data_IF_405525447998
#
_entry.id   IF_405525447998
#
_cell.length_a   1.000
_cell.length_b   1.000
_cell.length_c   1.000
_cell.angle_alpha   90.00
_cell.angle_beta   90.00
_cell.angle_gamma   90.00
#
_symmetry.space_group_name_H-M   'P 1'
#
loop_
_entity.id
_entity.type
_entity.pdbx_description
1 polymer ?
#
# COMPACT_ATOMS: atom_id res chain seq x y z
N UNK A 1 24.74 10.39 -15.40
CA UNK A 1 24.65 8.99 -15.95
C UNK A 1 23.11 8.91 -15.56
N UNK A 2 22.12 7.93 -16.52
CA UNK A 2 21.10 7.35 -16.18
C UNK A 2 20.17 6.39 -16.11
N UNK A 3 19.90 5.97 -14.94
CA UNK A 3 19.58 4.64 -14.96
C UNK A 3 17.93 4.48 -15.14
N UNK A 4 17.63 3.39 -16.48
CA UNK A 4 16.49 3.19 -17.22
C UNK A 4 16.12 2.39 -16.20
N UNK A 5 14.59 1.86 -16.06
CA UNK A 5 14.41 0.77 -15.10
C UNK A 5 12.89 0.28 -16.46
N UNK A 6 12.63 -0.97 -16.59
CA UNK A 6 11.62 -1.60 -17.88
C UNK A 6 11.33 -3.28 -16.72
N UNK A 7 10.05 -3.22 -16.69
CA UNK A 7 9.54 -4.81 -16.57
C UNK A 7 10.20 -5.33 -18.06
N UNK A 8 10.55 -6.82 -18.16
CA UNK A 8 11.28 -7.33 -18.69
C UNK A 8 10.26 -8.56 -18.87
N UNK A 9 9.84 -9.51 -17.79
CA UNK A 9 9.19 -10.48 -17.33
C UNK A 9 8.33 -10.12 -16.50
N UNK A 10 7.39 -11.19 -16.16
CA UNK A 10 6.66 -10.82 -15.12
C UNK A 10 7.07 -10.99 -13.48
N UNK A 11 7.23 -9.96 -12.78
CA UNK A 11 8.05 -10.05 -11.78
C UNK A 11 9.36 -9.79 -11.84
N UNK A 12 10.40 -9.54 -12.95
CA UNK A 12 11.67 -9.19 -13.90
C UNK A 12 11.59 -8.09 -13.72
N UNK A 13 12.04 -6.85 -12.70
CA UNK A 13 12.53 -5.65 -13.26
C UNK A 13 13.84 -5.43 -13.31
N UNK A 14 14.29 -5.39 -14.79
CA UNK A 14 15.24 -5.08 -15.39
C UNK A 14 15.85 -3.03 -15.56
N UNK A 15 17.55 -2.99 -14.55
CA UNK A 15 18.02 -1.82 -14.28
C UNK A 15 19.07 -1.66 -15.87
N UNK A 16 18.86 -0.91 -16.38
CA UNK A 16 19.97 -0.49 -17.40
C UNK A 16 20.55 0.94 -17.20
N UNK A 17 21.97 0.35 -16.53
CA UNK A 17 22.92 2.03 -16.49
C UNK A 17 23.57 2.14 -17.99
N UNK A 18 23.33 3.27 -18.43
CA UNK A 18 24.37 3.89 -19.68
C UNK A 18 25.30 4.01 -18.95
N UNK A 19 26.50 3.86 -19.51
CA UNK A 19 27.54 4.57 -19.49
C UNK A 19 28.32 4.76 -20.53
N UNK A 20 29.26 5.99 -20.53
CA UNK A 20 30.38 6.19 -21.84
C UNK A 20 31.42 6.17 -21.11
N UNK A 21 32.60 5.54 -21.42
CA UNK A 21 33.99 5.49 -20.90
C UNK A 21 34.68 5.88 -21.41
N UNK A 22 35.96 6.39 -21.32
CA UNK A 22 37.29 6.70 -22.61
C UNK A 22 38.33 5.70 -21.74
N UNK A 23 39.03 4.87 -22.75
CA UNK A 23 39.96 3.96 -22.61
C UNK A 23 41.34 4.62 -23.30
N UNK A 24 42.07 5.35 -22.38
CA UNK A 24 43.13 5.96 -22.78
C UNK A 24 44.59 4.56 -22.95
N UNK A 25 44.66 4.69 -24.69
CA UNK A 25 45.64 3.55 -25.22
C UNK A 25 47.34 3.50 -25.00
N UNK A 26 47.81 3.10 -23.75
CA UNK A 26 49.30 2.82 -23.36
C UNK A 26 50.30 2.44 -23.93
N UNK A 27 51.41 3.06 -25.13
CA UNK A 27 52.65 4.55 -24.42
C UNK A 27 51.64 5.64 -25.04
N UNK A 28 50.70 5.84 -26.48
CA UNK A 28 50.12 6.82 -27.19
C UNK A 28 49.58 7.94 -26.53
N UNK A 29 48.45 7.30 -25.16
CA UNK A 29 47.79 8.13 -24.49
C UNK A 29 46.56 8.62 -25.55
N UNK A 30 45.98 7.76 -26.24
CA UNK A 30 45.42 7.85 -27.43
C UNK A 30 43.39 8.11 -26.58
N UNK A 31 42.70 8.82 -26.42
CA UNK A 31 41.20 8.54 -26.04
C UNK A 31 40.55 7.77 -27.10
N UNK A 32 40.12 6.35 -26.56
CA UNK A 32 39.17 6.05 -27.19
C UNK A 32 37.69 5.57 -26.43
N UNK A 33 36.55 6.10 -26.63
CA UNK A 33 35.29 6.75 -26.53
C UNK A 33 34.80 5.38 -27.33
N UNK A 34 34.20 4.63 -25.83
CA UNK A 34 33.06 3.62 -25.85
C UNK A 34 31.71 3.53 -25.09
N UNK A 35 30.67 3.20 -25.64
CA UNK A 35 29.68 3.53 -25.18
C UNK A 35 29.02 1.75 -24.39
N UNK A 36 28.60 1.94 -23.59
CA UNK A 36 28.05 0.24 -22.81
C UNK A 36 26.88 0.33 -21.48
N UNK A 37 26.38 -0.59 -21.43
CA UNK A 37 25.76 -0.35 -20.83
C UNK A 37 25.58 -1.36 -19.20
N UNK A 38 25.38 -1.21 -18.55
CA UNK A 38 25.66 -2.72 -17.13
C UNK A 38 23.94 -2.95 -17.03
N UNK A 39 23.63 -3.95 -17.27
CA UNK A 39 22.09 -4.70 -17.05
C UNK A 39 22.27 -5.44 -15.85
N UNK A 40 21.21 -5.03 -14.84
CA UNK A 40 21.03 -5.64 -13.64
C UNK A 40 19.62 -6.35 -13.86
N UNK A 41 19.31 -7.60 -13.49
CA UNK A 41 17.88 -7.66 -13.26
C UNK A 41 17.61 -7.98 -11.75
N UNK A 42 16.57 -7.72 -11.04
CA UNK A 42 15.72 -8.45 -9.82
C UNK A 42 14.53 -8.83 -10.13
N UNK A 43 14.37 -9.86 -9.68
CA UNK A 43 13.36 -10.18 -8.72
C UNK A 43 12.68 -9.38 -8.44
N UNK A 44 11.52 -8.67 -8.80
CA UNK A 44 10.57 -7.64 -7.67
C UNK A 44 10.06 -8.89 -7.11
N UNK A 45 9.66 -9.92 -5.64
CA UNK A 45 9.55 -10.11 -5.23
C UNK A 45 8.33 -9.30 -4.34
N UNK A 46 7.18 -9.17 -5.00
CA UNK A 46 5.84 -8.11 -4.15
C UNK A 46 5.25 -9.52 -4.08
N UNK A 47 5.22 -10.21 -2.83
CA UNK A 47 4.42 -11.02 -2.05
C UNK A 47 3.07 -10.56 -2.38
N UNK A 48 2.39 -11.88 -3.45
CA UNK A 48 1.24 -11.79 -4.18
C UNK A 48 0.26 -13.01 -2.75
N UNK A 49 -0.98 -12.46 -2.73
CA UNK A 49 -1.72 -12.47 -1.60
C UNK A 49 -3.24 -13.33 -1.96
N UNK A 50 -3.52 -14.58 -1.50
CA UNK A 50 -4.33 -15.45 -1.63
C UNK A 50 -5.04 -15.20 -0.40
N UNK A 51 -6.36 -15.67 -0.41
CA UNK A 51 -7.43 -15.96 0.63
C UNK A 51 -7.27 -14.82 1.46
N UNK A 52 -8.04 -14.02 1.62
CA UNK A 52 -8.21 -12.71 2.78
C UNK A 52 -9.35 -13.23 3.64
N UNK A 53 -8.95 -13.55 4.56
CA UNK A 53 -9.68 -13.72 5.52
C UNK A 53 -10.37 -12.37 6.67
N UNK A 54 -11.51 -12.08 6.73
CA UNK A 54 -11.79 -10.76 7.58
C UNK A 54 -12.58 -10.77 8.32
N UNK A 55 -12.62 -10.39 9.22
CA UNK A 55 -12.96 -10.29 11.05
C UNK A 55 -13.19 -9.14 11.26
N UNK A 56 -14.82 -8.60 12.03
CA UNK A 56 -14.90 -7.60 12.89
C UNK A 56 -13.74 -7.76 14.32
N UNK A 57 -13.23 -7.19 14.62
CA UNK A 57 -12.86 -6.91 16.39
C UNK A 57 -13.49 -5.80 16.85
N UNK A 58 -13.35 -5.47 18.20
CA UNK A 58 -14.03 -4.34 18.88
C UNK A 58 -13.84 -2.92 18.56
N UNK A 59 -12.43 -2.97 18.26
CA UNK A 59 -12.10 -1.41 17.78
C UNK A 59 -11.79 -1.04 16.55
N UNK A 60 -11.15 -2.35 15.28
CA UNK A 60 -10.64 -2.46 13.99
C UNK A 60 -11.00 -3.60 13.38
N UNK A 61 -10.91 -3.75 12.04
CA UNK A 61 -11.23 -4.79 10.95
C UNK A 61 -9.15 -5.69 10.79
N UNK A 62 -9.78 -6.88 10.93
CA UNK A 62 -8.84 -7.47 11.49
C UNK A 62 -8.53 -8.20 9.63
N UNK A 63 -7.71 -8.53 9.21
CA UNK A 63 -7.52 -8.82 7.71
C UNK A 63 -6.10 -10.47 7.37
N UNK A 64 -6.41 -11.43 7.13
CA UNK A 64 -5.15 -12.52 7.08
C UNK A 64 -5.22 -12.13 5.69
N UNK A 65 -3.89 -12.35 5.34
CA UNK A 65 -3.78 -12.60 3.97
C UNK A 65 -2.92 -13.60 3.88
N UNK A 66 -2.91 -14.67 2.50
CA UNK A 66 -2.26 -15.78 2.88
C UNK A 66 -1.52 -15.71 1.45
N UNK A 67 0.39 -16.19 1.86
CA UNK A 67 0.69 -16.07 0.46
C UNK A 67 0.36 -16.71 -1.08
N UNK A 68 0.04 -16.14 -2.13
CA UNK A 68 -0.33 -16.97 -3.11
C UNK A 68 0.00 -16.37 -4.59
N UNK A 69 1.58 -17.49 -5.18
CA UNK A 69 1.67 -16.81 -6.36
C UNK A 69 2.48 -15.71 -6.50
N UNK A 70 3.10 -15.83 -8.34
CA UNK A 70 4.04 -14.71 -8.41
C UNK A 70 3.09 -13.70 -9.13
N UNK A 71 3.35 -12.44 -9.74
CA UNK A 71 2.64 -11.47 -9.90
C UNK A 71 1.63 -10.80 -9.88
N UNK A 72 0.78 -10.72 -8.28
CA UNK A 72 -0.24 -9.77 -7.76
C UNK A 72 0.21 -9.05 -6.85
N UNK A 73 -0.33 -8.32 -6.69
CA UNK A 73 0.04 -7.20 -5.67
C UNK A 73 -1.50 -6.89 -4.79
N UNK A 74 -1.61 -6.83 -3.36
CA UNK A 74 -2.51 -5.92 -2.34
C UNK A 74 -2.48 -4.37 -2.83
N UNK A 75 -3.84 -3.79 -2.45
CA UNK A 75 -3.54 -2.10 -3.13
C UNK A 75 -4.54 -2.02 -2.00
N UNK A 76 -4.82 -1.25 -1.26
CA UNK A 76 -5.44 0.04 -0.51
C UNK A 76 -6.29 0.57 -1.28
N UNK A 77 -7.28 1.08 -1.75
CA UNK A 77 -7.48 1.93 -3.16
C UNK A 77 -6.42 1.86 -3.94
N UNK A 78 -5.57 2.62 -4.53
CA UNK A 78 -5.25 2.74 -5.72
C UNK A 78 -3.73 2.32 -5.21
N UNK A 79 -3.06 2.30 -3.89
CA UNK A 79 -1.85 2.63 -3.40
C UNK A 79 -1.61 0.90 -2.71
N UNK A 80 -0.19 0.35 -3.20
CA UNK A 80 -0.25 -0.81 -2.85
C UNK A 80 0.19 -1.17 -1.35
N UNK A 81 -0.14 -2.40 -0.78
CA UNK A 81 0.05 -2.57 0.73
C UNK A 81 1.58 -2.18 0.83
N UNK A 82 2.26 -1.33 1.28
CA UNK A 82 3.50 -1.67 2.43
C UNK A 82 3.54 -1.47 3.35
N UNK A 83 4.80 -1.41 3.90
CA UNK A 83 5.24 -0.89 5.44
C UNK A 83 5.21 0.33 5.70
N UNK A 84 5.47 0.91 4.86
CA UNK A 84 5.44 2.69 5.09
C UNK A 84 3.71 3.03 5.26
N UNK A 85 3.25 2.65 3.67
CA UNK A 85 1.83 2.79 3.56
C UNK A 85 1.40 2.50 5.01
N UNK A 86 1.31 1.25 4.69
CA UNK A 86 0.59 1.53 6.72
C UNK A 86 0.93 1.90 8.01
N UNK A 87 2.44 2.25 7.98
CA UNK A 87 2.61 3.32 9.29
C UNK A 87 2.39 4.36 8.55
N UNK A 88 2.25 4.88 7.60
CA UNK A 88 1.39 6.19 7.34
C UNK A 88 0.06 6.10 7.60
N UNK A 89 -0.86 5.66 7.29
CA UNK A 89 -2.00 5.35 7.80
C UNK A 89 -2.48 4.66 9.03
N UNK A 90 -1.30 4.52 10.39
CA UNK A 90 -2.03 3.75 10.99
C UNK A 90 -2.40 2.47 10.87
N UNK A 91 -2.12 1.86 10.34
CA UNK A 91 -2.35 0.78 9.78
C UNK A 91 -1.53 -0.43 10.86
N UNK A 92 -1.51 -1.40 11.53
CA UNK A 92 -0.53 -2.49 12.04
C UNK A 92 -0.63 -3.54 10.97
N UNK A 93 0.38 -3.54 10.27
CA UNK A 93 0.89 -4.68 9.64
C UNK A 93 1.77 -5.43 10.08
N UNK A 94 1.85 -6.94 9.68
CA UNK A 94 2.53 -7.95 10.82
C UNK A 94 2.86 -9.05 9.25
N UNK A 95 4.47 -9.28 9.34
CA UNK A 95 4.76 -10.43 8.28
C UNK A 95 4.92 -11.81 9.32
N UNK A 96 4.67 -12.32 8.36
CA UNK A 96 4.75 -14.20 8.98
C UNK A 96 5.31 -14.59 7.72
N UNK A 97 5.99 -15.76 8.04
CA UNK A 97 6.33 -17.09 6.93
C UNK A 97 5.59 -17.43 5.66
N UNK A 98 4.27 -17.50 6.15
CA UNK A 98 3.34 -17.62 5.09
C UNK A 98 2.14 -16.62 5.19
N UNK A 99 2.12 -15.68 5.53
CA UNK A 99 0.90 -15.11 5.83
C UNK A 99 1.27 -13.82 6.04
N UNK A 100 0.29 -12.53 5.40
CA UNK A 100 0.43 -11.15 6.23
C UNK A 100 -0.96 -10.95 6.83
N UNK A 101 -0.78 -9.83 8.13
CA UNK A 101 -2.01 -9.62 8.58
C UNK A 101 -1.91 -8.10 8.93
N UNK A 102 -3.15 -7.69 8.29
CA UNK A 102 -3.29 -6.35 8.97
C UNK A 102 -4.47 -5.93 9.44
N UNK A 103 -4.53 -4.95 10.04
CA UNK A 103 -5.20 -4.44 11.43
C UNK A 103 -5.35 -3.46 11.38
N UNK A 104 -6.72 -3.10 10.90
CA UNK A 104 -6.95 -1.58 10.50
C UNK A 104 -7.93 -1.52 11.71
N UNK A 105 -7.27 -0.24 12.60
CA UNK A 105 -8.36 0.76 13.54
C UNK A 105 -9.35 1.63 13.28
N UNK A 106 -10.35 1.45 14.18
CA UNK A 106 -11.38 1.91 13.06
C UNK A 106 -11.25 3.98 13.29
N UNK A 107 -10.28 4.25 13.87
CA UNK A 107 -10.20 5.56 13.83
C UNK A 107 -9.18 6.20 13.02
N UNK A 108 -8.92 5.45 11.96
CA UNK A 108 -7.88 5.89 11.09
C UNK A 108 -8.45 5.96 9.94
N UNK A 109 -7.48 6.77 8.76
CA UNK A 109 -7.94 6.92 7.13
C UNK A 109 -8.10 5.68 6.43
N UNK A 110 -8.79 5.57 5.61
CA UNK A 110 -9.35 4.52 4.70
C UNK A 110 -10.21 3.78 4.74
N UNK A 111 -11.25 4.34 5.66
CA UNK A 111 -12.79 3.50 5.29
C UNK A 111 -13.55 4.02 4.02
N UNK A 112 -13.90 3.44 3.21
CA UNK A 112 -15.01 3.50 2.04
C UNK A 112 -16.13 4.21 2.25
N UNK A 113 -16.92 3.89 3.52
CA UNK A 113 -18.02 4.34 3.76
C UNK A 113 -18.10 4.49 5.42
N UNK A 114 -18.69 5.59 5.88
CA UNK A 114 -18.42 5.53 8.00
C UNK A 114 -20.28 5.89 7.73
N UNK A 115 -20.86 5.06 7.98
CA UNK A 115 -22.34 5.57 8.01
C UNK A 115 -22.55 5.31 9.84
N UNK A 116 -22.67 6.85 10.22
CA UNK A 116 -22.30 7.12 11.50
C UNK A 116 -24.29 7.17 12.37
N UNK A 117 -24.50 6.38 13.25
CA UNK A 117 -25.34 7.07 14.10
C UNK A 117 -25.12 6.96 15.52
N UNK A 118 -26.25 7.40 16.33
CA UNK A 118 -25.99 7.99 17.56
C UNK A 118 -25.76 6.81 18.24
N UNK A 119 -25.78 5.17 18.34
CA UNK A 119 -25.78 4.01 18.59
C UNK A 119 -24.68 3.47 18.28
N UNK A 120 -24.05 3.72 16.84
CA UNK A 120 -23.12 2.50 16.44
C UNK A 120 -22.13 3.52 15.38
N UNK A 121 -21.32 3.03 14.83
CA UNK A 121 -20.28 3.40 13.38
C UNK A 121 -20.61 2.05 12.92
N UNK A 122 -20.56 2.07 11.50
CA UNK A 122 -20.48 1.38 10.68
C UNK A 122 -19.33 1.66 10.20
N UNK A 123 -17.67 0.97 9.38
CA UNK A 123 -17.10 1.41 8.87
C UNK A 123 -17.19 0.03 7.63
N UNK A 124 -16.77 0.37 6.26
CA UNK A 124 -16.31 -0.60 5.56
C UNK A 124 -14.79 -0.46 5.17
N UNK A 125 -14.37 -1.33 5.11
CA UNK A 125 -12.73 -1.48 4.76
C UNK A 125 -12.70 -2.79 3.50
N UNK A 126 -12.04 -1.85 2.02
CA UNK A 126 -11.62 -3.10 1.20
C UNK A 126 -10.11 -2.80 1.19
N UNK A 127 -9.45 -4.18 0.57
CA UNK A 127 -8.64 -4.48 0.04
C UNK A 127 -8.52 -4.93 -1.33
N UNK A 128 -7.57 -4.49 -2.32
CA UNK A 128 -8.32 -5.38 -3.58
C UNK A 128 -6.49 -5.91 -3.63
N UNK A 129 -6.40 -7.02 -4.80
CA UNK A 129 -5.52 -7.89 -5.43
C UNK A 129 -5.37 -7.16 -6.69
N UNK A 130 -4.53 -6.55 -7.47
CA UNK A 130 -4.57 -6.82 -8.65
C UNK A 130 -3.17 -7.06 -9.51
N UNK A 131 -3.02 -7.33 -10.84
CA UNK A 131 -2.50 -7.86 -11.55
C UNK A 131 -1.23 -7.00 -11.55
N UNK A 132 0.16 -7.20 -11.33
CA UNK A 132 1.39 -6.24 -11.21
C UNK A 132 1.21 -5.57 -12.73
N UNK A 133 1.09 -6.54 -13.85
CA UNK A 133 1.07 -5.79 -15.02
C UNK A 133 0.93 -5.12 -16.15
N UNK A 134 -0.72 -5.39 -15.75
CA UNK A 134 -1.43 -4.89 -16.13
C UNK A 134 -2.13 -3.86 -15.71
N UNK A 135 -2.06 -4.00 -14.06
CA UNK A 135 -2.75 -2.98 -12.92
C UNK A 135 -4.62 -3.07 -13.09
N UNK A 136 -4.45 -4.48 -13.44
CA UNK A 136 -6.12 -4.75 -13.62
C UNK A 136 -6.80 -5.52 -12.10
N UNK A 137 -7.57 -4.81 -11.37
CA UNK A 137 -8.31 -5.70 -10.25
C UNK A 137 -8.52 -7.46 -10.43
N UNK A 138 -8.33 -7.98 -9.87
CA UNK A 138 -8.58 -9.66 -9.82
C UNK A 138 -9.80 -9.80 -8.81
N UNK A 139 -9.55 -9.07 -7.42
CA UNK A 139 -10.17 -9.83 -6.54
C UNK A 139 -10.63 -8.44 -5.75
N UNK A 140 -11.47 -8.34 -5.03
CA UNK A 140 -12.24 -7.77 -3.78
C UNK A 140 -12.72 -7.79 -2.71
N UNK A 141 -11.96 -7.84 -1.43
CA UNK A 141 -12.33 -8.22 -0.46
C UNK A 141 -12.37 -6.99 0.46
N UNK A 142 -13.97 -6.51 0.84
CA UNK A 142 -14.85 -5.72 1.42
C UNK A 142 -14.85 -6.54 2.67
N UNK A 143 -14.59 -5.85 4.22
CA UNK A 143 -14.95 -5.79 5.04
C UNK A 143 -16.41 -4.79 5.86
N UNK A 144 -17.55 -4.94 6.51
CA UNK A 144 -18.21 -4.03 6.59
C UNK A 144 -18.45 -4.42 8.57
N UNK A 145 -18.19 -3.57 9.40
CA UNK A 145 -17.82 -3.88 10.59
C UNK A 145 -18.77 -2.77 11.23
N UNK A 146 -19.88 -3.40 12.62
CA UNK A 146 -20.31 -2.19 13.22
C UNK A 146 -19.26 -2.06 14.34
N UNK A 147 -19.44 -0.92 14.84
CA UNK A 147 -18.65 -0.69 16.32
C UNK A 147 -19.19 0.34 17.09
N UNK A 148 -19.66 -0.34 18.16
CA UNK A 148 -20.39 0.42 19.13
C UNK A 148 -19.29 1.78 19.37
N UNK A 149 -19.92 3.01 19.84
CA UNK A 149 -18.85 4.04 20.77
C UNK A 149 -18.80 3.58 21.77
N UNK A 150 -17.20 3.81 22.22
CA UNK A 150 -17.28 3.26 24.08
C UNK A 150 -18.17 4.06 25.09
N UNK A 151 -18.53 3.42 25.72
CA UNK A 151 -19.01 4.01 26.58
C UNK A 151 -18.68 5.85 27.48
N UNK A 152 -16.88 5.50 27.15
CA UNK A 152 -16.47 6.75 27.29
C UNK A 152 -16.26 8.06 26.41
N UNK A 153 -17.52 7.75 25.15
CA UNK A 153 -17.62 8.86 24.36
C UNK A 153 -18.99 9.56 24.64
N UNK A 154 -19.57 9.34 26.20
CA UNK A 154 -20.55 10.53 26.16
C UNK A 154 -20.57 11.83 26.13
N UNK A 155 -18.97 12.18 26.04
CA UNK A 155 -18.28 13.14 25.40
C UNK A 155 -18.18 13.59 24.04
N UNK A 156 -19.15 13.19 23.57
CA UNK A 156 -19.13 14.10 21.94
C UNK A 156 -19.42 15.64 22.20
N UNK A 157 -18.32 16.38 22.25
CA UNK A 157 -18.08 17.74 22.78
C UNK A 157 -18.70 18.53 21.57
N UNK A 158 -20.45 18.29 21.93
CA UNK A 158 -20.92 19.35 20.71
C UNK A 158 -20.06 20.78 20.62
N UNK A 159 -19.49 21.60 19.63
CA UNK A 159 -18.64 22.72 19.55
C UNK A 159 -20.23 23.32 19.85
N UNK A 160 -19.94 24.59 20.44
CA UNK A 160 -21.82 25.03 21.40
C UNK A 160 -21.46 25.99 19.69
N UNK A 161 -22.92 26.47 19.28
CA UNK A 161 -23.30 26.71 18.25
C UNK A 161 -23.03 28.48 18.61
N UNK A 162 -22.06 28.88 17.56
CA UNK A 162 -21.59 30.00 17.72
C UNK A 162 -22.80 30.54 17.85
N UNK A 163 -22.87 31.71 18.65
CA UNK A 163 -23.81 32.82 19.12
C UNK A 163 -23.17 33.53 18.49
N UNK A 164 -24.22 34.46 17.41
CA UNK A 164 -24.14 35.56 16.38
C UNK A 164 -25.26 36.31 17.57
N UNK A 165 -24.83 37.32 18.17
CA UNK A 165 -25.45 38.61 18.68
C UNK A 165 -25.75 38.93 17.79
N UNK A 166 -26.69 40.13 18.51
CA UNK A 166 -27.32 41.03 17.29
C UNK A 166 -26.78 42.31 16.76
N UNK A 167 -26.68 42.56 15.78
CA UNK A 167 -26.09 43.61 15.30
C UNK A 167 -26.90 45.04 15.57
N UNK A 168 -25.90 46.02 16.75
CA UNK A 168 -26.30 47.18 16.78
C UNK A 168 -26.07 47.96 15.03
#
# INVERSE_FOLDING_TARGET
MRCLHQFVLPGIMQYTLKINYTLNIVPQNDPYYHPASIVAQSEIRVCSIGVISAMCKQKSIFFQVSRMGYMREVCVGPDPLTPELAAHRGYILKNSTNALFLEVPFNVIGYVSKEISLQSFFGTFALTVRDVRTLRVEYVNAKRCRFDPDETVGKIVLKDPVNVGPNR
#
